data_IF_093218236805
#
_entry.id   IF_093218236805
#
_cell.length_a   1.000
_cell.length_b   1.000
_cell.length_c   1.000
_cell.angle_alpha   90.00
_cell.angle_beta   90.00
_cell.angle_gamma   90.00
#
_symmetry.space_group_name_H-M   'P 1'
#
loop_
_entity.id
_entity.type
_entity.pdbx_description
1 polymer ?
#
# COMPACT_ATOMS: atom_id res chain seq x y z
N UNK A 1 -7.21 -22.21 8.06
CA UNK A 1 -7.61 -21.00 8.09
C UNK A 1 -7.31 -20.38 6.39
N UNK A 2 -7.35 -19.84 5.68
CA UNK A 2 -7.18 -19.40 4.52
C UNK A 2 -5.98 -17.87 5.44
N UNK A 3 -4.96 -17.79 4.76
CA UNK A 3 -3.92 -16.89 5.25
C UNK A 3 -4.29 -15.81 3.98
N UNK A 4 -4.86 -14.77 4.88
CA UNK A 4 -4.94 -13.32 4.40
C UNK A 4 -3.76 -11.96 4.84
N UNK A 5 -3.90 -11.64 4.12
CA UNK A 5 -2.61 -10.44 3.87
C UNK A 5 -3.35 -9.22 3.68
N UNK A 6 -2.95 -7.89 4.10
CA UNK A 6 -3.50 -6.54 3.23
C UNK A 6 -1.96 -6.12 3.32
N UNK A 7 -2.20 -5.58 1.96
CA UNK A 7 -0.95 -5.04 1.54
C UNK A 7 -1.34 -3.46 0.83
N UNK A 8 0.02 -2.39 1.07
CA UNK A 8 -0.25 -1.41 0.00
C UNK A 8 1.00 -1.91 -0.63
N UNK A 9 0.88 -1.34 -1.89
CA UNK A 9 1.54 -1.68 -3.08
C UNK A 9 1.61 -0.04 -3.79
N UNK A 10 2.97 -0.06 -4.58
CA UNK A 10 3.29 0.95 -5.16
C UNK A 10 4.05 1.04 -6.77
N UNK A 11 3.82 1.49 -7.83
CA UNK A 11 4.66 1.68 -8.96
C UNK A 11 5.92 2.87 -8.31
N UNK A 12 7.38 1.72 -7.82
CA UNK A 12 8.52 2.81 -7.91
C UNK A 12 9.10 3.21 -9.46
N UNK A 13 9.02 4.36 -9.94
CA UNK A 13 10.23 4.58 -11.15
C UNK A 13 11.16 4.25 -11.23
N UNK A 14 11.92 3.77 -9.41
CA UNK A 14 13.51 3.32 -9.45
C UNK A 14 13.18 1.52 -9.66
N UNK A 15 12.85 1.11 -9.25
CA UNK A 15 12.47 -0.60 -8.56
C UNK A 15 11.02 -1.12 -9.03
N UNK A 16 10.90 -0.73 -9.75
CA UNK A 16 9.72 -1.07 -10.56
C UNK A 16 8.05 -1.53 -9.38
N UNK A 17 7.32 -2.64 -9.65
CA UNK A 17 6.15 -2.92 -8.40
C UNK A 17 7.00 -2.96 -7.61
N UNK A 18 6.35 -2.70 -6.31
CA UNK A 18 6.71 -2.77 -5.19
C UNK A 18 6.11 -2.84 -3.76
N UNK A 19 5.51 -4.01 -3.17
CA UNK A 19 5.46 -3.92 -1.58
C UNK A 19 5.90 -2.52 -0.73
N UNK A 20 4.69 -1.95 -0.48
CA UNK A 20 5.05 -0.43 0.83
C UNK A 20 5.11 -1.14 2.15
N UNK A 21 4.00 -1.54 2.43
CA UNK A 21 3.15 -2.22 3.55
C UNK A 21 3.03 -3.17 3.61
N UNK A 22 2.97 -4.76 4.41
CA UNK A 22 2.41 -5.92 4.19
C UNK A 22 1.77 -6.07 5.78
N UNK A 23 0.12 -6.42 5.94
CA UNK A 23 -0.29 -6.55 6.99
C UNK A 23 -0.81 -7.92 7.46
N UNK A 24 -0.15 -8.45 8.05
CA UNK A 24 -0.35 -10.47 8.72
C UNK A 24 -0.73 -10.31 9.82
N UNK A 25 -1.36 -11.42 10.00
CA UNK A 25 -1.33 -12.24 11.50
C UNK A 25 -1.30 -13.15 11.65
N UNK A 26 -0.86 -13.38 13.58
CA UNK A 26 -0.49 -15.16 13.69
C UNK A 26 -0.81 -15.24 15.18
N UNK A 27 -0.94 -16.41 15.51
CA UNK A 27 -1.31 -16.77 17.27
C UNK A 27 0.47 -16.27 17.73
N UNK A 28 1.21 -16.11 16.90
CA UNK A 28 2.41 -15.63 17.36
C UNK A 28 2.92 -15.14 16.47
N UNK A 29 3.32 -13.36 16.78
CA UNK A 29 3.75 -12.41 16.04
C UNK A 29 5.17 -12.28 15.88
N UNK A 30 6.26 -13.08 16.89
CA UNK A 30 7.54 -13.13 16.55
C UNK A 30 7.79 -13.82 15.07
N UNK A 31 7.30 -14.71 14.35
CA UNK A 31 7.51 -15.15 13.07
C UNK A 31 7.00 -13.94 12.04
N UNK A 32 6.28 -13.51 12.77
CA UNK A 32 6.30 -11.77 11.26
C UNK A 32 7.06 -10.76 11.33
N UNK A 33 7.42 -10.68 12.36
CA UNK A 33 8.93 -9.97 12.51
C UNK A 33 9.85 -9.65 11.36
N UNK A 34 10.46 -8.66 10.86
CA UNK A 34 11.57 -8.51 9.74
C UNK A 34 12.89 -8.90 10.96
N UNK A 35 13.82 -9.50 10.49
CA UNK A 35 15.35 -10.03 11.01
C UNK A 35 16.08 -8.57 11.55
N UNK A 36 16.15 -8.28 12.42
CA UNK A 36 17.21 -7.03 12.41
C UNK A 36 18.45 -6.50 12.17
N UNK A 37 18.61 -7.25 10.48
CA UNK A 37 19.82 -6.85 10.20
C UNK A 37 19.15 -6.42 9.03
N UNK A 38 19.79 -5.59 7.83
CA UNK A 38 19.23 -4.68 6.50
C UNK A 38 19.58 -5.57 5.49
N UNK A 39 18.29 -6.36 5.02
CA UNK A 39 17.89 -7.05 4.34
C UNK A 39 18.07 -6.69 2.66
N UNK A 40 17.21 -5.22 2.49
CA UNK A 40 17.30 -4.88 0.94
C UNK A 40 17.85 -3.07 1.45
N UNK A 41 18.43 -2.87 0.50
CA UNK A 41 18.95 -0.92 -0.04
C UNK A 41 17.58 -0.60 -0.43
N UNK A 42 16.51 0.27 0.16
CA UNK A 42 15.23 0.58 -0.43
C UNK A 42 15.47 2.00 -0.91
N UNK A 43 14.92 2.59 -1.39
CA UNK A 43 14.72 4.13 -1.71
C UNK A 43 13.58 4.48 -1.36
N UNK A 44 13.92 5.75 -0.68
CA UNK A 44 13.04 6.88 -0.03
C UNK A 44 11.91 6.98 -0.55
N UNK A 45 10.96 6.43 -1.57
CA UNK A 45 9.99 6.74 -2.38
C UNK A 45 9.29 4.90 -1.88
N UNK A 46 9.73 3.79 -1.54
CA UNK A 46 9.57 2.69 -1.18
C UNK A 46 9.81 2.53 0.32
N UNK A 47 10.31 3.26 1.27
CA UNK A 47 10.27 3.03 2.84
C UNK A 47 9.18 3.77 3.39
N UNK A 48 8.92 2.96 4.24
CA UNK A 48 7.76 3.07 5.20
C UNK A 48 8.68 4.49 6.30
N UNK A 49 8.15 5.42 6.88
CA UNK A 49 8.66 6.08 7.99
C UNK A 49 7.50 5.69 9.05
N UNK A 50 8.37 5.49 10.48
CA UNK A 50 7.84 5.88 11.45
C UNK A 50 7.89 7.03 12.44
N UNK A 51 6.95 7.36 13.06
CA UNK A 51 7.12 8.83 14.03
C UNK A 51 8.24 8.83 14.70
N UNK A 52 8.66 10.39 14.74
CA UNK A 52 9.96 10.26 15.06
C UNK A 52 11.37 10.51 14.98
N UNK A 53 11.12 10.25 13.33
CA UNK A 53 12.27 9.82 12.28
C UNK A 53 12.98 8.54 12.90
N UNK A 54 12.21 7.46 13.82
CA UNK A 54 12.47 6.27 14.17
C UNK A 54 13.01 5.48 12.74
N UNK A 55 14.39 5.36 12.63
CA UNK A 55 14.50 4.75 11.67
C UNK A 55 14.91 2.95 11.70
N UNK A 56 14.81 2.39 13.19
CA UNK A 56 15.96 1.31 13.36
C UNK A 56 14.47 0.80 13.22
N UNK A 57 13.67 0.77 13.87
CA UNK A 57 11.95 0.02 13.65
C UNK A 57 11.98 -0.54 12.22
N UNK A 58 11.34 -1.68 12.15
CA UNK A 58 11.32 -2.13 10.92
C UNK A 58 9.83 -2.48 10.80
N UNK A 59 9.39 -2.71 11.89
CA UNK A 59 7.77 -3.24 11.96
C UNK A 59 6.49 -2.57 13.35
N UNK A 60 5.58 -2.72 12.80
CA UNK A 60 4.82 -2.32 13.61
C UNK A 60 4.01 -3.54 14.03
N UNK A 61 3.20 -3.61 15.40
CA UNK A 61 2.63 -4.91 16.09
C UNK A 61 1.36 -4.06 16.89
N UNK A 62 0.06 -4.89 17.18
CA UNK A 62 -1.04 -5.04 17.63
C UNK A 62 -1.27 -5.67 17.75
N UNK A 63 -1.38 -6.10 19.17
CA UNK A 63 -2.46 -7.70 19.81
C UNK A 63 -3.73 -7.22 20.28
N UNK A 64 -4.73 -8.33 19.45
CA UNK A 64 -6.55 -8.22 19.39
C UNK A 64 -6.76 -9.50 19.39
N UNK A 65 -7.50 -9.61 20.85
CA UNK A 65 -8.26 -11.14 20.82
C UNK A 65 -7.47 -12.10 20.74
N UNK A 66 -6.44 -11.95 21.23
CA UNK A 66 -5.09 -12.91 21.25
C UNK A 66 -4.40 -13.60 20.02
N UNK A 67 -4.68 -13.11 18.89
CA UNK A 67 -3.59 -12.65 17.69
C UNK A 67 -3.00 -11.72 18.08
N UNK A 68 -1.52 -11.21 17.31
CA UNK A 68 -1.15 -10.51 16.49
C UNK A 68 -0.83 -10.09 15.21
N UNK A 69 -1.34 -8.68 14.71
CA UNK A 69 -0.91 -8.54 13.72
C UNK A 69 0.35 -7.18 13.97
N UNK A 70 0.54 -7.82 12.28
CA UNK A 70 2.03 -7.20 12.33
C UNK A 70 2.07 -6.92 10.85
N UNK A 71 2.49 -5.50 10.89
CA UNK A 71 2.86 -4.45 9.35
C UNK A 71 4.31 -4.79 9.37
N UNK A 72 4.69 -4.83 8.31
CA UNK A 72 6.43 -4.59 7.43
C UNK A 72 6.19 -4.00 6.29
N UNK A 73 7.73 -3.54 6.18
CA UNK A 73 7.64 -2.96 4.54
C UNK A 73 7.28 -4.03 3.38
N UNK A 74 7.79 -5.21 3.49
CA UNK A 74 7.78 -6.71 2.84
C UNK A 74 7.07 -7.85 3.84
N UNK A 75 6.64 -8.71 3.87
CA UNK A 75 5.86 -9.68 4.09
C UNK A 75 6.82 -10.24 4.46
N UNK A 76 7.82 -10.92 5.40
CA UNK A 76 8.88 -12.30 5.84
C UNK A 76 8.29 -13.58 4.78
N UNK A 77 7.42 -13.87 5.44
CA UNK A 77 7.03 -15.16 5.08
C UNK A 77 6.59 -15.44 3.68
N UNK A 78 5.20 -14.31 3.16
CA UNK A 78 4.86 -14.59 2.06
C UNK A 78 5.29 -13.48 1.01
N UNK A 79 6.77 -12.94 1.21
CA UNK A 79 7.34 -12.14 0.27
C UNK A 79 7.59 -12.00 -1.20
N UNK A 80 7.57 -13.82 -1.78
CA UNK A 80 7.64 -14.01 -3.40
C UNK A 80 6.00 -14.15 -3.13
N UNK A 81 5.21 -15.06 -3.00
CA UNK A 81 3.67 -14.48 -3.30
C UNK A 81 3.28 -13.21 -3.49
N UNK A 82 3.21 -12.16 -2.73
CA UNK A 82 2.87 -11.19 -2.84
C UNK A 82 3.51 -10.48 -3.61
N UNK A 83 5.32 -10.50 -3.87
CA UNK A 83 5.71 -9.87 -5.03
C UNK A 83 5.03 -10.37 -6.38
N UNK A 84 5.21 -11.55 -6.43
CA UNK A 84 4.34 -12.09 -7.70
C UNK A 84 2.66 -11.63 -7.61
N UNK A 85 1.87 -11.24 -7.14
CA UNK A 85 0.53 -11.01 -7.49
C UNK A 85 1.07 -9.33 -7.73
N UNK A 86 1.87 -8.42 -6.97
CA UNK A 86 1.92 -6.92 -7.29
C UNK A 86 2.78 -7.00 -8.64
N UNK A 87 3.84 -7.23 -9.33
CA UNK A 87 3.89 -7.59 -10.73
C UNK A 87 2.88 -7.90 -11.35
N UNK A 88 1.76 -8.95 -11.06
CA UNK A 88 1.02 -9.26 -12.08
C UNK A 88 0.09 -7.86 -12.09
N UNK A 89 -0.67 -7.41 -10.94
CA UNK A 89 -1.80 -6.42 -11.03
C UNK A 89 -1.04 -5.02 -12.16
N UNK A 90 0.27 -4.56 -11.80
CA UNK A 90 0.74 -3.48 -11.94
C UNK A 90 1.38 -3.88 -13.46
N UNK A 91 1.60 -4.92 -14.21
CA UNK A 91 2.30 -5.02 -15.20
C UNK A 91 1.57 -6.00 -15.87
N UNK A 92 0.97 -6.77 -15.82
CA UNK A 92 -0.06 -7.57 -16.46
C UNK A 92 -1.20 -7.43 -16.90
N UNK A 93 -2.16 -6.65 -15.82
CA UNK A 93 -3.24 -6.50 -15.86
C UNK A 93 -3.45 -4.78 -16.20
N UNK A 94 -4.42 -4.77 -16.78
CA UNK A 94 -5.21 -3.13 -17.34
C UNK A 94 -6.17 -2.60 -16.00
N UNK A 95 -5.22 -2.21 -15.00
CA UNK A 95 -5.79 -1.87 -13.82
C UNK A 95 -6.20 -0.07 -14.11
N UNK A 96 -7.27 0.28 -13.95
CA UNK A 96 -8.17 1.33 -13.54
C UNK A 96 -7.53 2.01 -12.16
N UNK A 97 -7.45 3.03 -12.13
CA UNK A 97 -6.72 3.66 -11.04
C UNK A 97 -7.86 4.63 -10.54
N UNK A 98 -9.08 4.40 -11.18
CA UNK A 98 -10.39 5.00 -10.73
C UNK A 98 -10.70 4.80 -9.26
N UNK A 99 -10.10 3.41 -8.49
CA UNK A 99 -10.53 3.46 -6.99
C UNK A 99 -11.25 1.89 -7.15
N UNK A 100 -12.27 1.47 -8.54
CA UNK A 100 -12.90 0.87 -9.09
C UNK A 100 -12.04 -0.89 -8.31
N UNK A 101 -12.37 -1.94 -7.81
CA UNK A 101 -12.06 -3.59 -7.47
C UNK A 101 -11.55 -3.59 -8.75
N UNK A 102 -10.67 -4.69 -8.85
CA UNK A 102 -10.73 -5.34 -9.71
C UNK A 102 -10.02 -6.76 -9.11
N UNK A 103 -10.71 -8.07 -9.35
CA UNK A 103 -10.39 -9.16 -8.64
C UNK A 103 -10.24 -10.41 -9.70
N UNK A 104 -8.96 -11.15 -9.17
CA UNK A 104 -8.51 -12.24 -9.99
C UNK A 104 -8.13 -13.35 -8.82
N UNK A 105 -7.95 -14.56 -9.34
CA UNK A 105 -7.74 -15.77 -8.81
C UNK A 105 -6.49 -16.95 -9.66
N UNK A 106 -5.85 -17.03 -9.21
CA UNK A 106 -4.90 -17.88 -9.63
C UNK A 106 -4.64 -19.27 -8.34
N UNK A 107 -4.66 -20.53 -9.02
CA UNK A 107 -4.18 -21.25 -8.00
C UNK A 107 -2.66 -21.20 -7.52
N UNK A 108 -1.71 -20.69 -8.00
CA UNK A 108 -0.57 -20.39 -7.04
C UNK A 108 -0.53 -19.12 -6.73
N UNK A 109 -1.44 -18.10 -6.60
CA UNK A 109 -1.78 -17.02 -6.09
C UNK A 109 -2.74 -16.45 -5.36
N UNK A 110 -3.62 -17.22 -5.29
CA UNK A 110 -4.71 -17.59 -3.80
C UNK A 110 -5.69 -16.53 -5.16
N UNK A 111 -6.52 -15.88 -4.41
CA UNK A 111 -7.82 -14.56 -4.63
C UNK A 111 -7.31 -13.95 -3.86
N UNK A 112 -7.29 -12.78 -5.42
CA UNK A 112 -6.78 -11.75 -4.46
C UNK A 112 -8.08 -10.07 -5.07
N UNK A 113 -7.84 -9.17 -4.72
CA UNK A 113 -8.79 -8.04 -4.39
C UNK A 113 -8.20 -6.88 -4.10
N UNK A 114 -8.05 -6.00 -5.36
CA UNK A 114 -6.83 -4.77 -5.55
C UNK A 114 -8.10 -3.92 -6.10
N UNK A 115 -7.15 -2.55 -5.02
CA UNK A 115 -8.36 -0.99 -6.03
C UNK A 115 -6.71 -0.13 -6.01
N UNK A 116 -6.84 -0.17 -7.06
CA UNK A 116 -5.51 1.00 -7.74
C UNK A 116 -5.94 2.75 -7.40
N UNK A 117 -5.17 3.34 -7.28
CA UNK A 117 -5.41 4.74 -6.76
C UNK A 117 -3.80 5.47 -7.62
N UNK A 118 -4.38 6.52 -8.04
CA UNK A 118 -3.42 7.56 -8.21
C UNK A 118 -2.82 8.91 -6.95
N UNK A 119 -1.43 9.41 -7.19
CA UNK A 119 -1.46 11.00 -6.52
C UNK A 119 -0.82 11.53 -7.53
N UNK A 120 -1.18 12.92 -7.31
CA UNK A 120 -0.56 13.80 -7.83
C UNK A 120 1.20 14.14 -7.41
N UNK A 121 1.88 14.17 -7.71
CA UNK A 121 3.57 14.21 -7.80
C UNK A 121 4.26 14.58 -9.06
N UNK A 122 4.80 15.64 -8.75
CA UNK A 122 5.23 16.38 -9.94
C UNK A 122 6.82 16.01 -10.07
N UNK A 123 7.24 15.12 -8.85
CA UNK A 123 8.92 14.77 -9.36
C UNK A 123 8.74 13.64 -9.69
N UNK A 124 7.67 12.60 -9.87
CA UNK A 124 7.26 11.70 -10.42
C UNK A 124 7.23 11.28 -11.82
N UNK A 125 7.21 10.20 -12.65
CA UNK A 125 7.02 9.89 -13.52
C UNK A 125 5.98 10.06 -14.20
N UNK A 126 5.56 11.45 -14.98
CA UNK A 126 3.69 11.35 -15.43
C UNK A 126 3.20 12.36 -14.55
N UNK A 127 3.95 12.91 -13.46
CA UNK A 127 3.03 13.57 -12.90
C UNK A 127 2.23 13.32 -11.62
N UNK A 128 2.71 11.82 -11.79
CA UNK A 128 1.65 11.36 -10.72
C UNK A 128 2.53 10.02 -10.49
N UNK A 129 1.85 9.38 -9.29
CA UNK A 129 2.21 8.20 -8.39
C UNK A 129 1.27 6.91 -8.18
N UNK A 130 2.06 6.20 -8.75
CA UNK A 130 0.45 4.99 -8.53
C UNK A 130 0.77 3.83 -7.59
N UNK A 131 -0.20 3.26 -6.95
CA UNK A 131 -0.42 2.69 -5.78
C UNK A 131 -1.87 1.68 -5.64
N UNK A 132 -2.23 0.71 -5.14
CA UNK A 132 -2.84 -0.30 -4.67
C UNK A 132 -3.05 -0.57 -3.28
N UNK A 133 -4.34 -0.56 -2.92
CA UNK A 133 -4.56 -1.22 -1.63
C UNK A 133 -4.97 -2.87 -2.18
N UNK A 134 -4.30 -3.94 -1.43
CA UNK A 134 -4.89 -5.53 -2.02
C UNK A 134 -5.14 -6.13 -1.03
N UNK A 135 -6.11 -7.36 -0.68
CA UNK A 135 -6.38 -7.82 -0.27
C UNK A 135 -6.07 -9.37 -0.99
N UNK A 136 -4.91 -10.17 -0.25
CA UNK A 136 -4.66 -11.53 -1.09
C UNK A 136 -5.20 -12.61 -0.29
N UNK A 137 -5.92 -13.79 -0.50
CA UNK A 137 -6.84 -14.93 0.03
C UNK A 137 -5.78 -15.76 -0.13
N UNK A 138 -4.80 -16.11 0.49
CA UNK A 138 -3.73 -17.16 0.32
C UNK A 138 -4.47 -18.75 0.44
N UNK A 139 -5.16 -19.16 -0.52
CA UNK A 139 -6.22 -20.82 -0.18
C UNK A 139 -6.40 -21.21 -1.30
N UNK A 140 -5.80 -22.48 -0.99
CA UNK A 140 -5.83 -23.67 -2.91
C UNK A 140 -7.23 -23.53 -3.24
N UNK A 141 -8.35 -23.79 -2.17
CA UNK A 141 -9.30 -23.46 -2.27
C UNK A 141 -10.45 -22.39 -2.97
N UNK A 142 -10.66 -22.61 -4.23
CA UNK A 142 -11.38 -21.37 -4.83
C UNK A 142 -12.74 -20.91 -4.56
N UNK A 143 -13.48 -21.79 -4.28
CA UNK A 143 -14.57 -22.02 -3.55
C UNK A 143 -14.82 -21.03 -2.14
N UNK A 144 -14.10 -21.33 -1.19
CA UNK A 144 -13.87 -21.52 0.07
C UNK A 144 -13.65 -19.78 0.18
N UNK A 145 -12.62 -19.22 -0.81
CA UNK A 145 -11.75 -18.09 -0.94
C UNK A 145 -12.85 -16.90 -1.80
N UNK A 146 -13.44 -17.86 -2.58
CA UNK A 146 -14.36 -16.46 -3.30
C UNK A 146 -16.05 -16.20 -2.31
N UNK A 147 -16.18 -17.25 -1.53
CA UNK A 147 -17.02 -17.40 -0.30
C UNK A 147 -17.00 -16.34 0.71
N UNK A 148 -15.85 -16.39 1.39
CA UNK A 148 -15.25 -15.59 2.02
C UNK A 148 -15.61 -13.91 1.60
N UNK A 149 -14.45 -13.74 0.12
CA UNK A 149 -14.81 -12.86 -0.09
C UNK A 149 -16.00 -12.49 -0.57
N UNK A 150 -16.76 -12.93 -1.46
CA UNK A 150 -18.17 -12.11 -1.34
C UNK A 150 -19.19 -11.56 -0.57
N UNK A 151 -19.18 -12.46 0.99
CA UNK A 151 -19.91 -11.90 1.80
C UNK A 151 -19.07 -10.85 2.72
N UNK A 152 -17.55 -10.68 2.42
CA UNK A 152 -16.95 -9.06 3.18
C UNK A 152 -16.79 -7.96 1.74
N UNK A 153 -17.67 -8.06 0.29
CA UNK A 153 -17.00 -7.59 -0.86
C UNK A 153 -17.46 -6.05 -0.59
N UNK A 154 -18.58 -6.33 -0.24
CA UNK A 154 -18.94 -4.50 0.22
C UNK A 154 -18.11 -3.72 1.56
N UNK A 155 -18.04 -4.81 2.53
CA UNK A 155 -17.15 -4.07 3.33
C UNK A 155 -15.69 -3.56 3.32
N UNK A 156 -15.02 -4.54 2.49
CA UNK A 156 -13.64 -4.71 2.10
C UNK A 156 -13.36 -3.54 0.84
N UNK A 157 -14.12 -3.33 0.03
CA UNK A 157 -14.24 -1.96 -0.68
C UNK A 157 -14.36 -1.03 -0.32
N UNK A 158 -15.26 -0.83 0.27
CA UNK A 158 -15.76 0.22 1.15
C UNK A 158 -14.52 0.72 1.95
N UNK A 159 -14.38 0.13 2.79
CA UNK A 159 -12.90 0.50 3.51
C UNK A 159 -11.58 0.94 3.33
N UNK A 160 -11.41 0.11 1.76
CA UNK A 160 -10.26 0.74 1.11
C UNK A 160 -11.07 1.81 0.26
N UNK A 161 -11.74 2.45 -0.59
CA UNK A 161 -12.17 3.51 -0.59
C UNK A 161 -11.90 4.31 0.37
N UNK A 162 -11.89 4.28 1.49
CA UNK A 162 -12.41 5.53 2.45
C UNK A 162 -10.77 5.87 3.15
N UNK A 163 -10.10 4.33 2.92
CA UNK A 163 -8.36 4.77 3.08
C UNK A 163 -7.84 5.39 1.67
N UNK A 164 -8.59 4.98 0.67
CA UNK A 164 -8.18 5.81 -0.90
C UNK A 164 -8.57 7.47 -0.49
N UNK A 165 -9.65 7.99 -0.26
CA UNK A 165 -10.06 8.71 -0.22
C UNK A 165 -9.37 9.68 0.58
N UNK A 166 -9.33 9.45 2.02
CA UNK A 166 -8.46 9.65 3.19
C UNK A 166 -7.25 10.01 2.34
N UNK A 167 -6.14 9.45 1.46
CA UNK A 167 -4.72 9.73 1.27
C UNK A 167 -4.93 10.75 0.17
N UNK A 168 -5.68 10.85 -1.12
CA UNK A 168 -6.23 11.81 -1.82
C UNK A 168 -6.59 13.03 -1.03
N UNK A 169 -7.58 13.53 -0.11
CA UNK A 169 -7.66 14.26 0.09
C UNK A 169 -6.53 14.71 1.30
N UNK A 170 -5.79 14.38 1.89
CA UNK A 170 -4.79 14.31 2.36
C UNK A 170 -3.55 15.07 1.56
N UNK A 171 -3.01 14.94 0.37
CA UNK A 171 -3.07 14.94 -0.51
C UNK A 171 -2.85 16.11 -1.32
N UNK A 172 -4.88 16.30 -1.51
CA UNK A 172 -5.30 17.87 -2.42
C UNK A 172 -4.69 19.04 -1.35
N UNK A 173 -4.91 18.69 0.28
CA UNK A 173 -4.94 19.62 1.54
C UNK A 173 -3.33 19.79 1.25
N UNK A 174 -2.25 19.24 1.36
CA UNK A 174 -0.67 19.92 0.91
C UNK A 174 -0.38 20.10 -0.48
N UNK A 175 -0.94 19.53 -1.07
CA UNK A 175 -0.92 20.54 -2.63
C UNK A 175 -1.54 22.09 -2.78
N UNK A 176 -2.48 22.25 -2.41
CA UNK A 176 -3.07 23.40 -1.78
C UNK A 176 -2.24 24.56 -1.10
N UNK A 177 -1.62 23.70 0.02
CA UNK A 177 -1.07 24.48 0.95
C UNK A 177 0.60 24.84 0.14
N UNK A 178 1.04 24.15 -0.45
CA UNK A 178 2.11 24.02 -1.27
C UNK A 178 2.27 25.22 -2.05
N UNK A 179 0.86 25.29 -2.90
CA UNK A 179 0.40 26.59 -4.04
C UNK A 179 0.14 27.88 -3.33
N UNK A 180 0.16 27.78 -2.10
CA UNK A 180 -1.04 28.97 -1.33
C UNK A 180 0.81 29.89 -0.90
N UNK A 181 1.44 28.93 -0.31
CA UNK A 181 2.97 29.39 -0.24
C UNK A 181 4.11 29.84 -0.98
N UNK A 182 4.13 29.22 -2.10
CA UNK A 182 4.81 29.52 -3.47
C UNK A 182 3.81 30.82 -3.87
N UNK A 183 3.97 32.05 -3.72
CA UNK A 183 3.97 33.65 -4.24
C UNK A 183 4.39 33.57 -5.35
N UNK A 184 3.75 33.95 -6.49
CA UNK A 184 3.93 34.18 -7.95
C UNK A 184 5.76 34.41 -8.50
N UNK A 185 6.04 34.17 -7.84
CA UNK A 185 7.76 34.26 -8.75
C UNK A 185 7.94 33.65 -9.82
N UNK A 186 7.88 34.49 -10.87
CA UNK A 186 8.07 34.26 -12.12
C UNK A 186 7.47 33.28 -13.01
N UNK A 187 6.95 33.92 -14.28
CA UNK A 187 6.18 33.15 -14.81
C UNK A 187 7.03 32.06 -15.85
N UNK A 188 7.33 30.77 -15.38
CA UNK A 188 7.92 29.87 -16.12
C UNK A 188 6.83 29.48 -17.01
N UNK A 189 6.61 29.67 -18.89
CA UNK A 189 5.94 29.22 -19.28
C UNK A 189 5.27 28.21 -19.63
N UNK A 190 4.22 27.21 -19.64
CA UNK A 190 3.54 26.19 -19.71
C UNK A 190 4.10 25.92 -21.18
N UNK A 191 5.37 25.05 -20.91
CA UNK A 191 5.34 24.47 -21.90
C UNK A 191 5.25 23.12 -21.35
N UNK A 192 4.95 22.21 -21.97
CA UNK A 192 4.59 21.10 -21.78
C UNK A 192 5.55 20.05 -20.67
N UNK A 193 5.71 19.24 -19.84
CA UNK A 193 6.68 19.00 -18.85
C UNK A 193 7.03 17.50 -19.84
N UNK A 194 6.65 17.45 -21.18
CA UNK A 194 7.37 16.22 -21.42
C UNK A 194 8.65 16.18 -22.11
N UNK A 195 9.66 17.15 -22.04
CA UNK A 195 10.81 17.37 -22.75
C UNK A 195 11.56 18.37 -21.60
N UNK A 196 11.41 18.14 -20.23
CA UNK A 196 12.08 18.61 -18.97
C UNK A 196 12.87 16.96 -18.34
N UNK A 197 13.82 17.04 -19.04
CA UNK A 197 14.71 16.05 -18.59
C UNK A 197 15.37 16.74 -17.09
N UNK A 198 14.14 16.40 -16.65
CA UNK A 198 14.38 16.57 -15.34
C UNK A 198 15.11 15.68 -14.41
N UNK A 199 16.41 15.79 -14.35
CA UNK A 199 17.94 14.82 -14.29
C UNK A 199 17.58 14.02 -12.90
N UNK A 200 16.82 15.08 -11.68
CA UNK A 200 17.05 14.93 -10.58
C UNK A 200 15.65 14.80 -10.09
N UNK A 201 14.79 13.70 -10.31
CA UNK A 201 14.01 13.15 -9.50
C UNK A 201 13.46 13.18 -8.34
N UNK A 202 13.40 13.42 -7.15
CA UNK A 202 13.70 13.89 -6.06
C UNK A 202 12.05 12.29 -5.10
N UNK A 203 12.77 11.62 -5.27
CA UNK A 203 12.19 10.20 -4.45
C UNK A 203 11.63 10.45 -2.96
N UNK A 204 9.88 10.42 -3.10
CA UNK A 204 9.54 11.01 -1.29
C UNK A 204 8.61 9.82 -1.42
N UNK A 205 8.49 9.57 0.26
CA UNK A 205 7.71 8.73 0.28
C UNK A 205 6.52 8.85 0.57
N UNK A 206 5.62 8.27 1.10
CA UNK A 206 3.78 8.47 0.59
C UNK A 206 3.41 9.16 2.42
N UNK A 207 4.13 9.52 3.47
CA UNK A 207 3.91 10.16 4.61
C UNK A 207 4.17 11.21 4.39
N UNK A 208 5.50 11.95 3.62
CA UNK A 208 6.29 13.55 3.02
C UNK A 208 5.13 14.02 1.90
N UNK A 209 4.45 12.82 1.04
CA UNK A 209 3.62 13.60 0.26
C UNK A 209 2.09 14.11 0.53
N UNK A 210 1.70 13.30 1.92
CA UNK A 210 0.80 13.39 2.66
C UNK A 210 0.89 14.20 3.65
N UNK A 211 1.89 14.67 3.87
CA UNK A 211 2.23 15.70 5.28
C UNK A 211 1.69 14.95 6.45
N UNK A 212 1.91 13.71 6.32
CA UNK A 212 1.08 12.65 8.00
C UNK A 212 1.90 11.62 8.62
N UNK A 213 2.76 12.21 9.34
CA UNK A 213 3.43 11.14 10.22
C UNK A 213 2.91 10.08 10.94
N UNK A 214 1.71 10.02 10.48
CA UNK A 214 0.96 8.52 11.41
C UNK A 214 0.51 8.04 9.97
N UNK A 215 0.64 8.05 9.06
CA UNK A 215 0.28 7.61 8.15
C UNK A 215 0.16 5.90 7.93
N UNK A 216 1.25 5.34 8.36
CA UNK A 216 1.39 3.98 8.86
C UNK A 216 0.68 3.79 9.73
N UNK A 217 0.76 4.18 11.32
CA UNK A 217 -0.03 4.12 12.09
C UNK A 217 -1.28 3.68 11.72
N UNK A 218 -1.74 4.80 10.86
CA UNK A 218 -3.21 4.82 10.71
C UNK A 218 -3.24 3.82 9.84
N UNK A 219 -2.96 3.33 8.80
CA UNK A 219 -2.95 1.98 8.24
C UNK A 219 -2.14 0.83 8.33
N UNK A 220 -1.73 0.35 9.63
CA UNK A 220 -1.34 -0.68 10.48
C UNK A 220 -2.92 -0.72 11.17
N UNK A 221 -3.57 0.37 11.92
CA UNK A 221 -4.51 0.05 12.35
C UNK A 221 -5.83 -0.40 11.84
N UNK A 222 -5.94 0.58 10.09
CA UNK A 222 -6.78 -0.21 9.39
C UNK A 222 -7.02 -1.53 9.07
N UNK A 223 -5.33 -1.85 8.67
CA UNK A 223 -5.59 -3.29 8.19
C UNK A 223 -5.78 -4.51 9.21
N UNK A 224 -5.71 -3.90 10.57
CA UNK A 224 -5.72 -5.07 11.42
C UNK A 224 -7.34 -4.86 11.50
N UNK A 225 -8.09 -3.87 11.71
CA UNK A 225 -9.27 -3.79 12.12
C UNK A 225 -9.81 -4.42 10.52
N UNK A 226 -10.10 -4.48 9.42
CA UNK A 226 -10.25 -5.14 8.33
C UNK A 226 -10.11 -6.74 8.46
N UNK A 227 -8.68 -7.25 8.81
CA UNK A 227 -8.18 -8.64 9.38
C UNK A 227 -9.09 -8.83 10.20
N UNK A 228 -9.16 -8.29 11.40
CA UNK A 228 -9.59 -8.82 12.67
C UNK A 228 -11.63 -9.28 12.46
N UNK A 229 -12.21 -8.11 11.54
CA UNK A 229 -13.28 -8.32 10.42
C UNK A 229 -13.52 -9.67 9.93
N UNK A 230 -12.66 -10.00 8.65
CA UNK A 230 -12.67 -10.82 8.33
C UNK A 230 -12.55 -12.25 8.93
N UNK A 231 -11.80 -12.65 9.43
CA UNK A 231 -11.30 -13.18 10.53
C UNK A 231 -12.19 -13.70 11.62
N UNK A 232 -13.41 -12.89 12.16
CA UNK A 232 -14.38 -12.95 13.32
C UNK A 232 -15.43 -14.08 12.42
N UNK A 233 -15.83 -13.98 11.21
CA UNK A 233 -17.33 -14.43 10.48
C UNK A 233 -16.37 -16.18 10.14
N UNK A 234 -15.73 -16.20 10.25
CA UNK A 234 -14.99 -17.55 9.90
C UNK A 234 -15.33 -18.48 11.06
N UNK A 235 -15.82 -18.22 12.05
CA UNK A 235 -16.44 -19.20 13.49
C UNK A 235 -17.86 -19.64 12.75
#
# INVERSE_FOLDING_TARGET
MPNMILSLAHFCDKHGPRVLLGTQFAADGDSLLLPDYATETVCESCSIHFPNNDTSSGSIRTRLRSRDYVSTNYPVVQYHLISSVIRHMFSEETMTYDSAPLSFFDQSKGLNLVMGFKIPDTDARGDERRYALLLTINSSDHASAMKLMSRHWEFTTYSFKKIIDYIKQRRDIELRRSFAQNTPREFTPMGGTYLKGNNFKTPRNLAQLTNDDLLFVRLHKWNTFILDVLNSDDK
#
